data_IF_728735680065
#
_entry.id   IF_728735680065
#
_cell.length_a   1.000
_cell.length_b   1.000
_cell.length_c   1.000
_cell.angle_alpha   90.00
_cell.angle_beta   90.00
_cell.angle_gamma   90.00
#
_symmetry.space_group_name_H-M   'P 1'
#
loop_
_entity.id
_entity.type
_entity.pdbx_description
1 polymer ?
#
# COMPACT_ATOMS: atom_id res chain seq x y z
N UNK A 1 17.35 45.27 43.35
CA UNK A 1 17.64 43.84 42.48
C UNK A 1 17.10 42.96 43.21
N UNK A 2 15.92 42.38 43.11
CA UNK A 2 15.00 41.40 44.27
C UNK A 2 15.54 39.87 43.80
N UNK A 3 16.16 39.09 44.64
CA UNK A 3 16.04 37.82 44.70
C UNK A 3 15.06 37.28 44.79
N UNK A 4 14.60 36.73 43.75
CA UNK A 4 13.49 35.48 43.67
C UNK A 4 13.70 34.18 44.73
N UNK A 5 13.71 33.77 45.59
CA UNK A 5 14.52 32.78 46.02
C UNK A 5 12.74 31.55 45.98
N UNK A 6 13.01 30.88 44.74
CA UNK A 6 12.45 29.71 44.81
C UNK A 6 12.61 28.74 45.57
N UNK A 7 10.90 28.55 45.60
CA UNK A 7 10.63 27.43 46.95
C UNK A 7 10.86 26.05 46.80
N UNK A 8 11.91 25.34 47.10
CA UNK A 8 12.05 24.01 46.50
C UNK A 8 10.91 23.19 46.59
N UNK A 9 9.85 23.15 47.17
CA UNK A 9 8.61 22.91 46.84
C UNK A 9 7.54 22.52 46.30
N UNK A 10 7.85 23.69 45.36
CA UNK A 10 7.30 23.84 43.98
C UNK A 10 7.68 23.31 42.83
N UNK A 11 9.16 23.14 43.23
CA UNK A 11 10.15 21.94 42.10
C UNK A 11 9.60 20.16 41.84
N UNK A 12 9.41 20.20 43.15
CA UNK A 12 9.22 18.64 43.48
C UNK A 12 7.31 18.37 42.72
N UNK A 13 6.57 19.41 42.73
CA UNK A 13 5.27 18.77 42.40
C UNK A 13 5.01 19.64 40.52
N UNK A 14 5.73 19.99 40.26
CA UNK A 14 5.72 20.19 38.83
C UNK A 14 6.70 19.63 38.12
N UNK A 15 7.91 18.80 38.58
CA UNK A 15 8.66 17.81 37.91
C UNK A 15 7.85 16.34 37.42
N UNK A 16 6.93 15.53 38.57
CA UNK A 16 6.24 14.73 37.59
C UNK A 16 4.69 15.05 36.64
N UNK A 17 4.42 15.85 36.60
CA UNK A 17 3.60 16.24 35.50
C UNK A 17 4.20 16.64 33.85
N UNK A 18 5.52 16.97 34.19
CA UNK A 18 5.94 17.01 32.61
C UNK A 18 6.58 15.60 31.92
N UNK A 19 6.81 14.69 32.93
CA UNK A 19 7.60 13.28 32.14
C UNK A 19 5.84 12.21 32.00
N UNK A 20 4.93 12.42 32.14
CA UNK A 20 3.61 11.87 31.66
C UNK A 20 3.10 12.17 30.79
N UNK A 21 3.75 13.06 29.74
CA UNK A 21 3.18 13.64 28.15
C UNK A 21 4.59 12.68 27.41
N UNK A 22 5.54 11.91 27.74
CA UNK A 22 6.05 10.92 26.29
C UNK A 22 4.81 10.40 25.74
N UNK A 23 4.79 10.90 24.66
CA UNK A 23 3.92 10.74 23.64
C UNK A 23 3.67 9.18 23.72
N UNK A 24 2.17 8.97 23.91
CA UNK A 24 1.45 7.51 23.46
C UNK A 24 1.16 7.65 22.14
N UNK A 25 2.07 7.54 21.13
CA UNK A 25 1.46 7.41 19.63
C UNK A 25 2.26 6.07 19.59
N UNK A 26 0.90 5.25 18.98
CA UNK A 26 0.98 3.89 18.50
C UNK A 26 1.38 3.77 17.24
N UNK A 27 2.44 3.18 16.99
CA UNK A 27 3.47 3.21 16.08
C UNK A 27 2.83 2.31 15.16
N UNK A 28 2.03 2.05 14.34
CA UNK A 28 1.37 1.54 13.04
C UNK A 28 1.89 1.96 11.75
N UNK A 29 2.74 0.77 11.57
CA UNK A 29 3.21 1.14 10.02
C UNK A 29 1.92 1.06 8.80
N UNK A 30 2.07 2.33 8.34
CA UNK A 30 0.85 2.87 8.03
C UNK A 30 1.61 2.57 6.34
N UNK A 31 0.86 1.29 5.47
CA UNK A 31 1.32 1.01 4.11
C UNK A 31 0.09 1.09 3.41
N UNK A 32 -0.18 2.42 2.71
CA UNK A 32 -0.97 2.26 1.90
C UNK A 32 -0.55 2.09 -0.07
N UNK A 33 -1.90 2.77 -0.55
CA UNK A 33 -1.70 2.41 -2.09
C UNK A 33 -0.42 3.29 -2.70
N UNK A 34 0.18 3.70 -2.06
CA UNK A 34 1.72 4.44 -2.83
C UNK A 34 3.00 3.33 -2.51
N UNK A 35 2.30 1.96 -1.62
CA UNK A 35 3.42 0.96 -1.49
C UNK A 35 2.70 -0.44 -2.04
N UNK A 36 2.04 -0.13 -3.15
CA UNK A 36 1.50 -1.58 -3.79
C UNK A 36 2.47 -1.90 -4.96
N UNK A 37 3.40 -2.51 -3.58
CA UNK A 37 4.47 -3.88 -4.61
C UNK A 37 3.64 -5.08 -4.53
N UNK A 38 2.94 -5.65 -4.43
CA UNK A 38 2.45 -7.21 -4.35
C UNK A 38 1.16 -6.97 -5.32
N UNK A 39 0.37 -7.96 -5.89
CA UNK A 39 -0.48 -8.73 -6.42
C UNK A 39 -1.17 -9.66 -6.24
N UNK A 40 -2.47 -9.97 -5.56
CA UNK A 40 -3.16 -11.08 -5.00
C UNK A 40 -3.66 -11.85 -6.57
N UNK A 41 -3.26 -13.28 -6.47
CA UNK A 41 -3.52 -13.56 -7.57
C UNK A 41 -4.84 -15.38 -6.75
N UNK A 42 -5.98 -14.79 -6.77
CA UNK A 42 -7.01 -16.08 -6.38
C UNK A 42 -7.54 -16.83 -7.59
N UNK A 43 -7.82 -18.04 -6.94
CA UNK A 43 -8.26 -19.30 -7.90
C UNK A 43 -7.14 -19.56 -9.12
N UNK A 44 -6.26 -19.24 -8.75
CA UNK A 44 -5.04 -19.40 -9.96
C UNK A 44 -4.33 -20.61 -10.00
N UNK A 45 -3.86 -21.51 -10.64
CA UNK A 45 -3.03 -22.72 -10.20
C UNK A 45 -1.29 -21.88 -10.13
N UNK A 46 -0.25 -22.39 -9.94
CA UNK A 46 1.28 -21.98 -9.80
C UNK A 46 1.44 -22.03 -10.92
N UNK A 47 0.75 -22.91 -11.99
CA UNK A 47 1.51 -23.15 -13.43
C UNK A 47 0.84 -22.36 -14.36
N UNK A 48 0.33 -21.40 -14.27
CA UNK A 48 -0.91 -20.35 -14.52
C UNK A 48 0.14 -19.11 -14.29
N UNK A 49 0.64 -18.96 -13.26
CA UNK A 49 1.52 -17.91 -12.50
C UNK A 49 3.03 -18.05 -12.83
N UNK A 50 3.60 -18.95 -13.57
CA UNK A 50 5.28 -19.17 -13.89
C UNK A 50 5.81 -17.73 -14.29
N UNK A 51 5.34 -17.14 -15.21
CA UNK A 51 6.07 -16.00 -15.99
C UNK A 51 5.01 -14.95 -16.28
N UNK A 52 5.00 -14.11 -15.56
CA UNK A 52 3.94 -12.59 -15.56
C UNK A 52 4.63 -11.18 -16.19
N UNK A 53 3.78 -11.06 -16.89
CA UNK A 53 4.44 -9.53 -18.05
C UNK A 53 3.41 -8.17 -17.41
N UNK A 54 3.86 -7.22 -16.15
CA UNK A 54 3.28 -5.82 -16.44
C UNK A 54 4.11 -4.86 -17.06
N UNK A 55 2.59 -4.58 -17.88
CA UNK A 55 2.91 -3.34 -18.66
C UNK A 55 1.94 -1.51 -17.97
N UNK A 56 3.24 -1.03 -18.04
CA UNK A 56 2.19 0.32 -17.35
C UNK A 56 2.36 1.12 -18.60
N UNK A 57 1.28 1.79 -18.17
CA UNK A 57 0.75 2.99 -18.78
C UNK A 57 -0.13 4.48 -18.39
N UNK A 58 0.38 5.38 -19.34
CA UNK A 58 -0.22 6.27 -18.60
C UNK A 58 -1.59 6.48 -18.73
N UNK A 59 -2.32 7.61 -17.59
CA UNK A 59 -3.71 7.12 -17.12
C UNK A 59 -4.22 7.77 -18.38
N UNK A 60 -5.24 7.14 -19.15
CA UNK A 60 -5.85 7.59 -20.37
C UNK A 60 -5.41 6.79 -21.17
N UNK A 61 -4.27 6.12 -21.53
CA UNK A 61 -4.03 6.16 -22.34
C UNK A 61 -4.54 4.38 -22.52
N UNK A 62 -5.05 4.06 -23.75
CA UNK A 62 -5.92 2.48 -24.21
C UNK A 62 -4.92 1.77 -24.22
N UNK A 63 -4.20 1.23 -23.25
CA UNK A 63 -3.25 0.31 -23.53
C UNK A 63 -2.71 -0.20 -25.09
N UNK A 64 -2.13 1.04 -25.25
CA UNK A 64 -1.71 1.05 -26.93
C UNK A 64 -0.12 1.03 -27.01
N UNK A 65 0.20 1.84 -26.03
CA UNK A 65 2.19 2.60 -25.85
C UNK A 65 2.39 2.03 -24.53
N UNK A 66 2.90 0.88 -24.11
CA UNK A 66 3.39 0.83 -22.66
C UNK A 66 4.90 1.92 -22.76
N UNK A 67 5.14 2.32 -21.39
CA UNK A 67 5.69 3.55 -20.93
C UNK A 67 6.98 2.40 -20.46
N UNK A 68 6.50 1.52 -19.67
CA UNK A 68 7.65 0.63 -19.32
C UNK A 68 6.66 -1.06 -18.84
N UNK A 69 7.87 -2.39 -18.90
CA UNK A 69 7.34 -3.21 -18.66
C UNK A 69 8.56 -4.29 -18.07
N UNK A 70 7.92 -4.45 -17.03
CA UNK A 70 8.49 -5.82 -16.06
C UNK A 70 8.04 -7.26 -16.29
N UNK A 71 8.92 -8.03 -16.36
CA UNK A 71 9.03 -9.34 -16.40
C UNK A 71 9.33 -9.71 -14.35
N UNK A 72 8.12 -10.83 -14.53
CA UNK A 72 8.30 -11.02 -13.07
C UNK A 72 8.23 -12.95 -13.50
N UNK A 73 9.22 -13.86 -12.98
CA UNK A 73 9.36 -15.15 -12.81
C UNK A 73 9.13 -15.59 -11.57
N UNK A 74 8.12 -16.25 -11.32
CA UNK A 74 8.12 -16.93 -9.90
C UNK A 74 8.30 -18.35 -10.40
N UNK A 75 9.57 -18.84 -9.38
CA UNK A 75 9.78 -20.05 -8.71
C UNK A 75 9.13 -21.05 -8.31
N UNK A 76 8.09 -20.75 -7.54
CA UNK A 76 7.17 -21.40 -6.04
C UNK A 76 6.77 -20.85 -5.35
N UNK A 77 5.74 -21.30 -5.16
CA UNK A 77 4.61 -20.95 -4.12
C UNK A 77 4.16 -21.61 -3.31
N UNK A 78 3.88 -21.14 -2.15
CA UNK A 78 3.21 -22.09 -1.26
C UNK A 78 1.80 -22.36 -1.44
N UNK A 79 1.26 -23.75 -0.39
CA UNK A 79 0.21 -24.08 -1.07
C UNK A 79 -0.56 -22.90 -0.17
N UNK A 80 -1.86 -22.24 -0.59
CA UNK A 80 -2.50 -22.11 -0.16
C UNK A 80 -4.15 -21.25 -0.64
N UNK A 81 -4.74 -20.15 -0.49
CA UNK A 81 -6.22 -20.00 -0.87
C UNK A 81 -5.50 -18.80 -2.23
N UNK A 82 -4.33 -18.41 -1.97
CA UNK A 82 -4.39 -17.16 -2.80
C UNK A 82 -2.72 -17.06 -3.18
N UNK A 83 -2.44 -16.63 -4.65
CA UNK A 83 -0.41 -17.38 -4.46
C UNK A 83 -0.48 -15.23 -4.38
N UNK A 84 0.72 -14.69 -3.51
CA UNK A 84 1.42 -13.47 -3.61
C UNK A 84 2.53 -13.28 -4.95
N UNK A 85 2.43 -12.60 -5.34
CA UNK A 85 3.84 -12.18 -6.10
C UNK A 85 4.30 -10.54 -5.50
N UNK A 86 5.59 -10.77 -5.17
CA UNK A 86 5.95 -9.54 -4.91
C UNK A 86 6.42 -8.85 -6.43
N UNK A 87 6.37 -7.55 -6.61
CA UNK A 87 6.85 -6.66 -7.66
C UNK A 87 8.35 -6.42 -7.62
N UNK A 88 9.21 -6.08 -8.16
CA UNK A 88 10.16 -5.36 -8.68
C UNK A 88 10.44 -4.03 -8.62
N UNK A 89 8.68 -3.32 -9.22
CA UNK A 89 8.91 -1.99 -9.24
C UNK A 89 6.98 -1.86 -8.39
N UNK A 90 7.26 -0.81 -7.64
CA UNK A 90 5.82 -0.36 -6.79
C UNK A 90 4.97 -0.10 -8.29
N UNK A 91 3.68 -0.61 -7.75
CA UNK A 91 2.63 0.27 -8.72
C UNK A 91 2.37 1.29 -8.29
N UNK A 92 2.32 2.52 -8.98
CA UNK A 92 1.24 3.85 -8.14
C UNK A 92 0.25 3.89 -8.85
N UNK A 93 -0.81 4.83 -8.09
CA UNK A 93 -2.12 5.17 -8.89
C UNK A 93 -2.45 6.34 -9.83
N UNK A 94 -1.51 6.30 -10.20
CA UNK A 94 -1.35 7.28 -11.37
C UNK A 94 -0.91 7.01 -12.76
N UNK A 95 -1.16 5.46 -12.83
CA UNK A 95 -0.66 5.01 -13.71
C UNK A 95 -2.04 3.48 -14.45
N UNK A 96 -2.10 3.54 -15.48
CA UNK A 96 -2.73 2.05 -16.04
C UNK A 96 -1.45 0.94 -15.85
N UNK A 97 -2.33 -0.14 -15.61
CA UNK A 97 -1.69 -1.82 -16.07
C UNK A 97 -2.03 -2.83 -16.82
N UNK A 98 -1.41 -3.32 -17.68
CA UNK A 98 -1.85 -4.59 -17.91
C UNK A 98 -1.07 -5.83 -18.11
N UNK A 99 -1.44 -6.79 -16.83
CA UNK A 99 -0.75 -7.95 -16.34
C UNK A 99 -1.12 -9.27 -17.45
N UNK A 100 -0.46 -9.38 -17.66
CA UNK A 100 -0.22 -10.46 -18.64
C UNK A 100 0.33 -12.06 -17.91
N UNK A 101 -0.52 -12.79 -18.23
CA UNK A 101 0.29 -14.35 -17.82
C UNK A 101 0.62 -14.96 -19.34
N UNK A 102 2.02 -14.98 -18.84
CA UNK A 102 2.30 -15.78 -20.79
C UNK A 102 2.34 -17.36 -20.32
N UNK A 103 1.79 -18.21 -19.60
CA UNK A 103 1.11 -19.42 -19.51
C UNK A 103 0.11 -19.67 -19.83
N UNK A 104 -0.59 -18.93 -19.79
CA UNK A 104 -2.36 -18.92 -20.02
C UNK A 104 -2.54 -18.11 -21.41
N UNK A 105 -2.39 -17.03 -21.54
CA UNK A 105 -2.16 -15.38 -22.49
C UNK A 105 -2.88 -14.97 -21.93
N UNK A 106 -3.64 -14.97 -20.73
CA UNK A 106 -4.77 -13.84 -20.13
C UNK A 106 -4.13 -12.59 -19.97
N UNK A 107 -4.89 -11.87 -20.21
CA UNK A 107 -4.66 -10.14 -19.78
C UNK A 107 -5.55 -9.35 -19.04
N UNK A 108 -5.02 -8.87 -18.10
CA UNK A 108 -5.77 -8.50 -16.97
C UNK A 108 -5.70 -6.53 -17.44
N UNK A 109 -5.91 -5.99 -17.70
CA UNK A 109 -6.28 -4.10 -17.88
C UNK A 109 -6.53 -3.72 -15.95
N UNK A 110 -5.84 -2.93 -15.37
CA UNK A 110 -6.00 -2.45 -14.09
C UNK A 110 -5.99 -1.08 -14.56
N UNK A 111 -7.22 -0.32 -13.94
CA UNK A 111 -7.10 1.18 -13.95
C UNK A 111 -7.81 1.85 -13.25
N UNK A 112 -7.96 3.43 -12.85
CA UNK A 112 -9.19 3.93 -12.28
C UNK A 112 -8.93 3.86 -10.64
N UNK A 113 -7.86 3.65 -10.28
CA UNK A 113 -7.43 3.77 -8.68
C UNK A 113 -8.17 4.83 -7.93
N UNK A 114 -8.80 4.43 -7.12
CA UNK A 114 -9.54 5.78 -6.68
C UNK A 114 -8.50 4.93 -4.63
N UNK A 115 -8.23 6.02 -4.08
CA UNK A 115 -7.77 6.08 -2.85
C UNK A 115 -8.72 6.99 -1.73
N UNK A 116 -8.52 6.72 -0.49
CA UNK A 116 -8.91 7.24 0.65
C UNK A 116 -7.87 7.70 1.14
N UNK A 117 -7.40 8.82 2.01
CA UNK A 117 -6.58 9.18 3.03
C UNK A 117 -7.66 8.18 4.17
N UNK A 118 -6.85 8.06 5.41
CA UNK A 118 -6.94 7.15 6.66
C UNK A 118 -5.75 7.72 7.38
N UNK A 119 -6.53 7.42 9.01
CA UNK A 119 -5.53 7.49 9.63
C UNK A 119 -5.23 6.39 10.09
N UNK A 120 -3.84 6.37 10.68
CA UNK A 120 -3.16 5.33 11.26
C UNK A 120 -2.64 5.54 12.64
N UNK A 121 -1.79 6.16 13.11
CA UNK A 121 -1.44 6.72 14.00
C UNK A 121 -2.33 8.15 14.65
N UNK A 122 -2.96 7.86 15.84
CA UNK A 122 -3.70 9.04 16.37
C UNK A 122 -2.98 9.36 17.75
N UNK A 123 -2.84 10.18 18.52
CA UNK A 123 -2.16 10.44 19.58
C UNK A 123 -1.81 12.11 20.02
N UNK A 124 -1.37 12.21 21.05
CA UNK A 124 -1.11 13.73 21.54
C UNK A 124 0.31 14.13 20.55
N UNK A 125 0.22 15.32 19.98
CA UNK A 125 1.10 15.62 18.63
C UNK A 125 1.73 14.28 17.38
N UNK A 126 0.45 13.62 17.28
CA UNK A 126 0.89 12.40 16.39
C UNK A 126 -0.57 12.24 15.50
N UNK A 127 -0.19 12.83 14.68
CA UNK A 127 -1.42 12.58 13.34
C UNK A 127 -0.98 12.09 11.94
N UNK A 128 -0.57 11.03 11.54
CA UNK A 128 -0.28 9.92 10.39
C UNK A 128 -1.37 9.55 9.84
N UNK A 129 -1.22 10.10 8.56
CA UNK A 129 -2.37 9.04 7.63
C UNK A 129 -1.57 8.70 6.39
N UNK A 130 -1.81 7.63 5.46
CA UNK A 130 -1.64 7.55 4.29
C UNK A 130 -2.82 7.20 3.53
N UNK A 131 -2.68 7.09 1.97
CA UNK A 131 -3.29 7.05 1.60
C UNK A 131 -3.99 5.13 0.76
N UNK A 132 -5.23 4.80 1.43
CA UNK A 132 -5.73 3.89 1.50
C UNK A 132 -6.29 3.73 -0.05
N UNK A 133 -6.23 2.02 -0.30
CA UNK A 133 -6.39 1.79 -1.68
C UNK A 133 -7.95 1.75 -1.09
N UNK A 134 -9.35 2.54 -2.09
CA UNK A 134 -10.59 1.71 -1.54
C UNK A 134 -11.26 0.92 -3.07
N UNK A 135 -10.90 1.08 -4.07
CA UNK A 135 -11.15 0.52 -5.41
C UNK A 135 -10.13 0.81 -6.64
N UNK A 136 -10.35 -0.35 -7.52
CA UNK A 136 -9.86 0.16 -8.69
C UNK A 136 -10.87 -0.42 -9.87
N UNK A 137 -10.90 -0.75 -11.44
CA UNK A 137 -11.23 -1.01 -12.46
C UNK A 137 -10.57 -2.19 -13.02
N UNK A 138 -10.78 -3.55 -12.57
CA UNK A 138 -10.27 -4.72 -13.15
C UNK A 138 -11.15 -5.50 -14.67
N UNK A 139 -10.71 -5.02 -15.94
CA UNK A 139 -11.12 -5.53 -17.05
C UNK A 139 -12.24 -4.97 -17.11
N UNK A 140 -12.74 -3.86 -16.78
CA UNK A 140 -13.56 -2.61 -17.33
C UNK A 140 -14.91 -2.61 -15.78
N UNK A 141 -14.38 -3.71 -14.94
CA UNK A 141 -15.44 -4.17 -13.48
C UNK A 141 -14.67 -3.22 -12.49
N UNK A 142 -15.65 -2.47 -11.58
CA UNK A 142 -15.31 -2.08 -10.61
C UNK A 142 -14.90 -2.90 -9.30
N UNK A 143 -13.58 -2.99 -8.40
CA UNK A 143 -13.24 -4.11 -7.59
C UNK A 143 -13.28 -3.07 -6.30
N UNK A 144 -13.61 -3.41 -5.37
CA UNK A 144 -13.92 -2.35 -4.16
C UNK A 144 -12.92 -3.67 -3.14
N UNK A 145 -11.61 -2.92 -3.11
CA UNK A 145 -10.34 -3.67 -1.81
C UNK A 145 -9.22 -2.86 -1.30
N UNK A 146 -8.73 -3.33 -0.73
CA UNK A 146 -7.61 -2.39 0.36
C UNK A 146 -6.28 -2.89 -0.33
N UNK A 147 -6.39 -4.38 -1.15
CA UNK A 147 -4.82 -4.54 -1.66
C UNK A 147 -5.21 -4.98 -3.08
N UNK A 148 -4.58 -5.14 -4.12
CA UNK A 148 -4.49 -5.52 -5.40
C UNK A 148 -4.33 -6.46 -5.69
N UNK A 149 -5.91 -6.98 -6.34
CA UNK A 149 -5.96 -8.55 -6.29
C UNK A 149 -6.87 -9.06 -8.21
N UNK A 150 -6.10 -10.27 -8.25
CA UNK A 150 -6.80 -10.72 -9.88
C UNK A 150 -7.66 -12.15 -9.18
N UNK A 151 -8.47 -11.80 -9.53
CA UNK A 151 -9.13 -13.04 -9.65
C UNK A 151 -9.86 -14.00 -10.84
N UNK A 152 -9.45 -15.52 -11.24
CA UNK A 152 -10.57 -15.72 -12.16
C UNK A 152 -11.44 -16.52 -11.82
#
# INVERSE_FOLDING_TARGET
MKNLSLNPLVLFIVAPLVIGTAGCCTKKLCIGADNMDQIAFNNFANSDLDTIVIQRFNKGANATNPVDSVTVVTSNFSPGTYQLILLPTRLTVEQNYVVKLISTGERYAISDFVVTKQECNTGFMCNDSYNSLESYTLNGNVVRTYQLAISK
#
